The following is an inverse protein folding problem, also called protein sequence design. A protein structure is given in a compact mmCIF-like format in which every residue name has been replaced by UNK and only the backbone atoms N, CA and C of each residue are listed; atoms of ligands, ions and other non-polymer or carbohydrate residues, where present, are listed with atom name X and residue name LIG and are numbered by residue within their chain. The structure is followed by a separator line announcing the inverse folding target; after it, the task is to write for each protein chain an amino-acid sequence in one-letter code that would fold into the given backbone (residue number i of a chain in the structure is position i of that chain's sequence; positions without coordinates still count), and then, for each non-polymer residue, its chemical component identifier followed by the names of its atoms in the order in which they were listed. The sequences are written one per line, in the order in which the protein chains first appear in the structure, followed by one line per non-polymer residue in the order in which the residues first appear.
data_IF_549590164490
#
_entry.id   IF_549590164490
#
_cell.length_a   1.000
_cell.length_b   1.000
_cell.length_c   1.000
_cell.angle_alpha   90.00
_cell.angle_beta   90.00
_cell.angle_gamma   90.00
#
_symmetry.space_group_name_H-M   'P 1'
#
loop_
_entity.id
_entity.type
_entity.pdbx_description
1 polymer ?
#
# COMPACT_ATOMS: atom_id res chain seq x y z
N UNK A 1 -18.47 -0.44 -10.91
CA UNK A 1 -18.31 -1.15 -9.74
C UNK A 1 -17.66 -0.26 -8.55
N UNK A 2 -18.06 -0.34 -7.59
CA UNK A 2 -17.37 1.02 -6.79
C UNK A 2 -16.87 -0.17 -5.66
N UNK A 3 -15.37 0.06 -5.39
CA UNK A 3 -14.36 -0.48 -4.83
C UNK A 3 -13.96 0.38 -3.28
N UNK A 4 -13.22 -0.04 -2.36
CA UNK A 4 -12.82 0.62 -0.99
C UNK A 4 -11.55 -0.13 -0.56
N UNK A 5 -10.57 0.04 -1.27
CA UNK A 5 -8.98 -0.52 -1.07
C UNK A 5 -8.78 -0.30 -0.05
N UNK A 6 -8.31 -1.27 1.05
CA UNK A 6 -7.87 -0.77 2.65
C UNK A 6 -6.47 0.19 2.41
N UNK A 7 -6.45 1.08 3.24
CA UNK A 7 -5.43 1.29 3.77
C UNK A 7 -4.48 0.64 5.18
N UNK A 8 -3.59 0.80 5.21
CA UNK A 8 -2.73 0.36 6.33
C UNK A 8 -1.64 1.85 7.02
N UNK A 9 -1.55 1.12 8.50
CA UNK A 9 -0.17 1.76 9.14
C UNK A 9 0.90 1.06 9.18
N UNK A 10 1.85 1.41 9.38
CA UNK A 10 3.09 0.54 9.96
C UNK A 10 3.64 0.59 11.67
N UNK A 11 3.00 -0.33 11.83
CA UNK A 11 3.08 -0.23 13.87
C UNK A 11 5.03 -0.92 13.87
N UNK A 12 5.44 0.46 13.89
CA UNK A 12 6.97 0.79 13.61
C UNK A 12 7.64 0.16 12.25
N UNK A 13 8.57 0.87 12.53
CA UNK A 13 9.62 0.68 11.12
C UNK A 13 10.96 0.34 11.51
N UNK A 14 11.81 -0.36 11.37
CA UNK A 14 12.99 -0.12 11.87
C UNK A 14 13.61 -0.72 10.13
N UNK A 15 14.86 0.51 10.06
CA UNK A 15 15.62 0.13 8.85
C UNK A 15 17.11 -0.79 9.25
N UNK A 16 17.33 -1.74 9.14
CA UNK A 16 18.27 -2.86 9.28
C UNK A 16 19.45 -2.63 8.52
N UNK A 17 19.60 -2.40 7.31
CA UNK A 17 20.84 -2.02 6.79
C UNK A 17 20.45 -1.88 4.80
N UNK A 18 21.41 -1.17 4.62
CA UNK A 18 21.82 -0.76 2.99
C UNK A 18 21.93 -1.73 2.80
N UNK A 19 21.39 -1.92 1.21
CA UNK A 19 21.68 -3.03 0.01
C UNK A 19 22.36 -2.91 -0.76
N UNK A 20 22.97 -3.10 -1.37
CA UNK A 20 23.75 -3.18 -2.87
C UNK A 20 23.29 -2.60 -4.19
N UNK A 21 21.80 -2.95 -4.30
CA UNK A 21 20.92 -2.00 -5.25
C UNK A 21 20.55 -0.84 -4.99
N UNK A 22 20.82 -0.12 -3.60
CA UNK A 22 20.17 1.18 -3.42
C UNK A 22 18.90 1.26 -2.29
N UNK A 23 18.58 -0.02 -2.14
CA UNK A 23 17.41 0.40 -1.18
C UNK A 23 17.89 -0.05 -0.16
N UNK A 24 16.74 -0.24 1.17
CA UNK A 24 17.19 -0.66 2.33
C UNK A 24 16.47 -2.23 2.89
N UNK A 25 17.18 -3.13 3.36
CA UNK A 25 16.81 -3.95 4.30
C UNK A 25 15.72 -3.33 5.42
N UNK A 26 14.03 -3.55 5.44
CA UNK A 26 13.32 -3.08 6.30
C UNK A 26 12.94 -4.08 7.44
N UNK A 27 12.12 -3.86 8.66
CA UNK A 27 11.50 -4.65 9.19
C UNK A 27 9.85 -3.66 9.82
N UNK A 28 9.15 -4.31 9.40
CA UNK A 28 7.79 -3.78 9.83
C UNK A 28 6.42 -4.61 10.12
N UNK A 29 5.50 -4.24 10.77
CA UNK A 29 4.25 -4.90 11.08
C UNK A 29 3.39 -3.77 10.49
N UNK A 30 2.32 -4.80 8.95
CA UNK A 30 1.20 -3.75 8.10
C UNK A 30 0.06 -4.10 9.16
N UNK A 31 -0.49 -3.44 9.33
CA UNK A 31 -1.55 -3.14 10.22
C UNK A 31 -3.01 -2.36 9.22
N UNK A 32 -4.10 -3.13 8.74
CA UNK A 32 -4.82 -2.75 8.17
C UNK A 32 -5.80 -1.37 9.14
N UNK A 33 -6.44 -0.29 8.53
CA UNK A 33 -6.75 0.63 9.19
C UNK A 33 -7.87 1.01 8.37
N UNK A 34 -9.39 1.55 9.12
CA UNK A 34 -10.91 1.57 8.57
C UNK A 34 -11.04 2.51 7.57
N UNK A 35 -9.43 3.46 7.23
CA UNK A 35 -9.67 4.25 6.28
C UNK A 35 -9.33 3.72 4.67
N UNK A 36 -10.52 3.95 3.66
CA UNK A 36 -10.08 3.48 2.28
C UNK A 36 -10.12 5.13 1.73
N UNK A 37 -9.92 4.83 0.42
CA UNK A 37 -10.04 6.01 -0.95
C UNK A 37 -11.85 5.18 -1.47
N UNK A 38 -11.97 5.94 -2.44
CA UNK A 38 -13.28 5.47 -3.54
C UNK A 38 -12.88 5.11 -4.61
N UNK A 39 -12.83 3.82 -5.07
CA UNK A 39 -12.76 3.40 -6.62
C UNK A 39 -13.80 3.13 -7.42
N UNK A 40 -14.06 4.17 -8.25
CA UNK A 40 -15.02 4.09 -9.34
C UNK A 40 -14.38 3.26 -10.58
N UNK A 41 -14.56 1.87 -10.91
CA UNK A 41 -14.33 0.88 -12.33
C UNK A 41 -15.68 0.82 -13.44
N UNK A 42 -15.63 1.85 -14.02
CA UNK A 42 -16.02 2.23 -15.36
C UNK A 42 -16.12 1.31 -16.73
N UNK A 43 -16.68 0.82 -17.33
CA UNK A 43 -16.52 -0.14 -18.78
C UNK A 43 -15.27 1.14 -19.36
N UNK A 44 -14.55 0.87 -20.41
CA UNK A 44 -14.20 1.56 -21.49
C UNK A 44 -14.64 1.20 -22.40
N UNK A 45 -15.25 2.11 -23.11
CA UNK A 45 -15.66 1.89 -24.87
C UNK A 45 -14.63 2.20 -25.63
N UNK A 46 -14.20 1.78 -26.82
CA UNK A 46 -13.01 1.93 -27.18
C UNK A 46 -14.13 1.98 -28.52
N UNK A 47 -14.46 3.39 -29.44
CA UNK A 47 -14.74 3.70 -30.50
C UNK A 47 -14.21 2.97 -31.33
#
# INVERSE_FOLDING_TARGET
MIDFPNAKINLGLRVIRKRTDGYHDIQTLFFPVGLSDVLEIVPNYTQ
#
